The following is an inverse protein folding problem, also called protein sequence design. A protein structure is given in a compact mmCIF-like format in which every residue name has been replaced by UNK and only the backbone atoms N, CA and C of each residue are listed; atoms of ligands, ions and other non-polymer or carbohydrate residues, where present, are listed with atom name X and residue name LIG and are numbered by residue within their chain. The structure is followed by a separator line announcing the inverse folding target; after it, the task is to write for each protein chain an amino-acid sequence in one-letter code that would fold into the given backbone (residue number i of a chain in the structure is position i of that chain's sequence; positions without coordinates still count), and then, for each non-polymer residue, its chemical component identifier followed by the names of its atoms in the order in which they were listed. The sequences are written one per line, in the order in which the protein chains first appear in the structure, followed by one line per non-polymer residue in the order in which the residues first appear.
data_IF_697472850659
#
_entry.id   IF_697472850659
#
_cell.length_a   1.000
_cell.length_b   1.000
_cell.length_c   1.000
_cell.angle_alpha   90.00
_cell.angle_beta   90.00
_cell.angle_gamma   90.00
#
_symmetry.space_group_name_H-M   'P 1'
#
loop_
_entity.id
_entity.type
_entity.pdbx_description
1 polymer ?
#
# COMPACT_ATOMS: atom_id res chain seq x y z
N UNK A 1 16.61 6.44 12.44
CA UNK A 1 18.23 6.67 12.19
C UNK A 1 18.10 7.38 10.90
N UNK A 2 18.26 9.43 10.79
CA UNK A 2 18.55 9.56 9.49
C UNK A 2 18.97 9.90 8.62
N UNK A 3 20.08 9.37 9.50
CA UNK A 3 21.80 9.06 8.47
C UNK A 3 20.91 7.63 7.58
N UNK A 4 20.50 6.66 7.62
CA UNK A 4 20.68 5.55 7.67
C UNK A 4 18.71 6.09 5.87
N UNK A 5 18.18 6.25 6.66
CA UNK A 5 17.11 6.70 5.87
C UNK A 5 18.44 7.75 4.53
N UNK A 6 18.73 8.66 4.26
CA UNK A 6 19.72 9.02 3.48
C UNK A 6 20.37 8.46 2.48
N UNK A 7 20.65 7.31 3.45
CA UNK A 7 21.61 6.50 2.78
C UNK A 7 20.79 5.35 2.07
N UNK A 8 19.24 5.19 2.12
CA UNK A 8 18.76 4.32 1.50
C UNK A 8 18.04 5.45 0.12
N UNK A 9 17.57 6.49 0.19
CA UNK A 9 17.30 7.08 -0.53
C UNK A 9 17.85 7.64 -1.63
N UNK A 10 19.39 6.96 -1.71
CA UNK A 10 20.18 7.62 -2.46
C UNK A 10 19.11 7.40 -3.98
N UNK A 11 19.25 8.35 -5.06
CA UNK A 11 18.73 7.95 -6.38
C UNK A 11 18.80 6.23 -7.10
N UNK A 12 17.78 5.63 -6.59
CA UNK A 12 18.31 4.48 -7.84
C UNK A 12 18.26 4.54 -9.31
N UNK A 13 19.03 4.08 -10.31
CA UNK A 13 19.10 4.23 -11.54
C UNK A 13 18.12 3.70 -12.21
N UNK A 14 17.07 4.36 -12.80
CA UNK A 14 16.28 4.46 -13.33
C UNK A 14 16.18 3.55 -14.50
N UNK A 15 16.79 3.49 -15.47
CA UNK A 15 17.57 3.09 -16.60
C UNK A 15 18.22 1.41 -16.32
N UNK A 16 18.44 0.82 -15.22
CA UNK A 16 19.00 -0.34 -14.73
C UNK A 16 17.40 -1.50 -14.97
N UNK A 17 18.43 -2.48 -15.67
CA UNK A 17 17.41 -3.50 -15.32
C UNK A 17 17.00 -4.38 -14.04
N UNK A 18 15.18 -4.55 -14.37
CA UNK A 18 14.63 -4.78 -13.20
C UNK A 18 15.57 -5.39 -11.87
N UNK A 19 16.22 -6.49 -12.43
CA UNK A 19 16.98 -6.89 -11.01
C UNK A 19 18.00 -6.26 -10.62
N UNK A 20 18.83 -5.42 -11.47
CA UNK A 20 19.52 -4.25 -10.75
C UNK A 20 19.48 -3.03 -10.00
N UNK A 21 18.06 -3.14 -9.66
CA UNK A 21 17.75 -2.05 -8.96
C UNK A 21 17.60 -2.70 -7.47
N UNK A 22 17.23 -4.19 -7.04
CA UNK A 22 16.93 -4.41 -6.09
C UNK A 22 18.54 -5.50 -5.73
N UNK A 23 18.71 -5.96 -6.61
CA UNK A 23 20.22 -7.50 -6.28
C UNK A 23 21.18 -6.71 -6.77
N UNK A 24 22.55 -6.96 -6.31
CA UNK A 24 23.92 -7.07 -6.36
C UNK A 24 23.83 -8.12 -7.30
N UNK A 25 24.72 -7.74 -8.22
CA UNK A 25 24.81 -8.57 -9.82
C UNK A 25 25.92 -8.74 -9.99
N UNK A 26 26.97 -10.23 -10.14
CA UNK A 26 27.84 -10.55 -9.78
C UNK A 26 28.00 -11.73 -11.08
N UNK A 27 29.11 -11.57 -11.99
CA UNK A 27 29.38 -11.87 -13.51
C UNK A 27 30.65 -12.67 -13.28
N UNK A 28 30.37 -14.07 -13.62
CA UNK A 28 31.46 -15.52 -13.41
C UNK A 28 31.13 -15.99 -14.47
N UNK A 29 32.31 -16.20 -15.15
CA UNK A 29 32.32 -17.37 -16.24
C UNK A 29 31.04 -17.13 -17.19
N UNK A 30 30.75 -15.63 -18.21
CA UNK A 30 29.30 -15.12 -18.24
C UNK A 30 28.31 -15.99 -18.27
N UNK A 31 28.11 -16.07 -16.40
CA UNK A 31 26.93 -15.82 -16.25
C UNK A 31 26.81 -15.33 -14.82
N UNK A 32 25.42 -14.91 -14.93
CA UNK A 32 25.52 -13.36 -13.55
C UNK A 32 24.45 -14.30 -12.22
N UNK A 33 24.92 -13.84 -11.48
CA UNK A 33 24.34 -14.16 -10.10
C UNK A 33 23.62 -12.80 -9.41
N UNK A 34 22.58 -13.19 -9.12
CA UNK A 34 22.25 -12.08 -8.39
C UNK A 34 21.94 -12.43 -6.61
N UNK A 35 21.90 -11.48 -5.77
CA UNK A 35 21.66 -11.41 -4.40
C UNK A 35 21.00 -10.33 -4.24
N UNK A 36 19.61 -10.59 -3.69
CA UNK A 36 19.24 -9.78 -3.14
C UNK A 36 19.64 -8.44 -2.21
N UNK A 37 19.84 -7.25 -2.21
CA UNK A 37 20.38 -6.24 -1.62
C UNK A 37 18.90 -5.67 -0.92
N UNK A 38 19.07 -5.52 0.99
CA UNK A 38 18.31 -5.60 1.70
C UNK A 38 17.79 -3.74 1.56
N UNK A 39 18.67 -2.88 1.23
CA UNK A 39 19.16 -1.76 1.20
C UNK A 39 18.50 -1.02 -0.29
N UNK A 40 18.81 -1.64 -1.43
CA UNK A 40 18.45 -1.09 -2.68
C UNK A 40 16.98 -1.66 -2.63
N UNK A 41 16.59 -2.75 -1.98
CA UNK A 41 15.16 -3.19 -2.29
C UNK A 41 14.28 -2.28 -1.23
N UNK A 42 14.66 -1.98 -0.22
CA UNK A 42 13.61 -0.89 0.45
C UNK A 42 13.95 0.82 -0.31
N UNK A 43 14.73 1.03 -1.02
CA UNK A 43 15.10 2.00 -1.79
C UNK A 43 14.26 1.98 -2.59
N UNK A 44 14.29 0.88 -3.44
CA UNK A 44 13.06 0.69 -4.98
C UNK A 44 11.46 0.73 -4.23
N UNK A 45 11.67 0.15 -3.19
CA UNK A 45 9.58 0.37 -2.48
C UNK A 45 10.05 1.15 -2.53
N UNK A 46 10.41 2.22 -1.42
CA UNK A 46 10.17 3.90 -0.99
C UNK A 46 9.70 4.45 -2.42
N UNK A 47 10.83 4.45 -3.66
CA UNK A 47 10.63 5.16 -5.27
C UNK A 47 9.20 4.42 -5.48
N UNK A 48 8.66 3.55 -5.44
CA UNK A 48 7.79 2.90 -6.00
C UNK A 48 6.75 3.49 -4.93
N UNK A 49 5.86 3.55 -3.92
CA UNK A 49 5.32 4.46 -3.35
C UNK A 49 5.24 6.11 -3.47
N UNK A 50 6.68 6.60 -3.84
CA UNK A 50 5.92 7.84 -4.04
C UNK A 50 5.81 8.52 -5.38
N UNK A 51 6.38 7.41 -6.29
CA UNK A 51 5.85 7.50 -7.46
C UNK A 51 4.71 6.95 -8.04
N UNK A 52 3.84 5.95 -7.12
CA UNK A 52 2.64 5.42 -7.05
C UNK A 52 1.66 6.86 -6.62
N UNK A 53 2.11 7.47 -5.64
CA UNK A 53 1.10 8.66 -5.18
C UNK A 53 1.44 10.26 -6.17
N UNK A 54 2.39 10.14 -6.60
CA UNK A 54 2.41 11.35 -7.77
C UNK A 54 1.38 10.93 -9.05
N UNK A 55 1.20 9.43 -9.04
CA UNK A 55 0.46 9.23 -10.53
C UNK A 55 -0.83 8.93 -10.07
N UNK A 56 -1.48 8.79 -8.93
CA UNK A 56 -2.71 8.89 -8.20
C UNK A 56 -3.26 10.40 -8.73
N UNK A 57 -2.40 11.06 -8.31
CA UNK A 57 -3.22 12.76 -8.43
C UNK A 57 -3.98 12.94 -9.29
N UNK A 58 -3.40 12.19 -10.74
CA UNK A 58 -5.21 12.41 -11.87
C UNK A 58 -6.04 11.40 -11.64
N UNK A 59 -6.08 10.76 -10.74
CA UNK A 59 -7.42 9.58 -10.76
C UNK A 59 -8.47 10.18 -9.61
N UNK A 60 -9.77 9.92 -10.40
CA UNK A 60 -10.89 10.41 -9.79
C UNK A 60 -10.82 9.34 -8.24
N UNK A 61 -10.73 8.50 -8.17
CA UNK A 61 -10.60 7.53 -6.75
C UNK A 61 -9.97 7.94 -5.72
N UNK A 62 -8.97 8.58 -5.82
CA UNK A 62 -8.37 9.73 -4.94
C UNK A 62 -8.76 11.20 -5.22
N UNK A 63 -9.59 11.53 -5.65
CA UNK A 63 -9.94 12.86 -5.48
C UNK A 63 -10.45 13.31 -4.06
N UNK A 64 -10.24 14.22 -3.13
CA UNK A 64 -9.90 15.00 -1.88
C UNK A 64 -9.03 14.64 -1.16
N UNK A 65 -7.99 13.16 -1.79
CA UNK A 65 -6.90 12.92 -0.47
C UNK A 65 -5.88 14.04 -1.15
N UNK A 66 -5.21 14.55 0.30
CA UNK A 66 -4.12 15.74 0.43
C UNK A 66 -2.85 14.42 -0.45
N UNK A 67 -1.04 15.18 -0.09
CA UNK A 67 -0.50 15.00 -0.48
C UNK A 67 0.20 13.68 0.36
N UNK A 68 -0.38 13.76 1.48
CA UNK A 68 0.02 12.85 2.40
C UNK A 68 -0.92 11.81 2.28
N UNK A 69 -1.87 11.75 2.73
CA UNK A 69 -3.18 10.71 1.84
C UNK A 69 -2.82 9.89 0.76
N UNK A 70 -2.10 10.47 -0.17
CA UNK A 70 -1.99 9.44 -1.28
C UNK A 70 -0.68 8.89 -1.31
N UNK A 71 0.21 9.21 -0.25
CA UNK A 71 1.32 8.28 -0.49
C UNK A 71 0.97 7.10 0.70
N UNK A 72 -0.08 7.67 1.82
CA UNK A 72 -0.30 6.56 2.74
C UNK A 72 -1.59 5.83 1.66
N UNK A 73 -2.25 5.87 0.97
CA UNK A 73 -2.81 4.85 -0.08
C UNK A 73 -2.47 4.27 -0.32
N UNK A 74 -1.02 4.75 -1.37
CA UNK A 74 0.01 4.11 -2.61
C UNK A 74 0.98 2.97 -1.33
N UNK A 75 1.23 3.20 0.03
CA UNK A 75 1.60 2.07 0.41
C UNK A 75 0.91 1.43 1.00
N UNK A 76 -0.31 1.23 1.35
CA UNK A 76 -0.81 0.19 1.50
C UNK A 76 -1.58 -0.55 0.41
N UNK A 77 -2.07 0.27 -0.83
CA UNK A 77 -1.97 -0.59 -2.15
C UNK A 77 -0.68 -1.52 -2.49
N UNK A 78 0.45 -1.05 -2.07
CA UNK A 78 1.59 -1.50 -2.47
C UNK A 78 1.97 -2.90 -1.36
N UNK A 79 1.95 -2.71 -0.03
CA UNK A 79 2.31 -3.60 0.65
C UNK A 79 1.30 -4.65 1.31
N UNK A 80 0.10 -4.66 0.19
CA UNK A 80 -0.97 -6.11 -0.08
C UNK A 80 -0.43 -6.99 -1.05
N UNK A 81 0.80 -6.56 -2.11
CA UNK A 81 1.65 -7.01 -3.08
C UNK A 81 2.87 -7.73 -2.47
N UNK A 82 3.19 -7.42 -0.97
CA UNK A 82 4.24 -7.91 -0.91
C UNK A 82 4.59 -8.85 0.54
N UNK A 83 5.72 -9.44 0.62
CA UNK A 83 5.63 -10.55 1.65
C UNK A 83 5.30 -9.75 3.10
N UNK A 84 5.11 -9.98 4.11
CA UNK A 84 4.66 -9.65 5.21
C UNK A 84 6.30 -8.69 6.34
N UNK A 85 7.11 -9.40 5.95
CA UNK A 85 8.27 -8.75 6.33
C UNK A 85 8.83 -7.74 5.50
N UNK A 86 8.69 -7.11 3.59
CA UNK A 86 8.79 -6.73 3.60
C UNK A 86 7.44 -5.44 3.85
N UNK A 87 6.71 -5.38 3.84
CA UNK A 87 5.73 -5.15 3.90
C UNK A 87 5.70 -4.06 5.70
N UNK A 88 6.11 -5.20 7.15
CA UNK A 88 6.76 -4.36 7.89
C UNK A 88 8.14 -3.48 7.60
N UNK A 89 8.56 -3.61 7.09
CA UNK A 89 9.89 -2.77 7.04
C UNK A 89 9.80 -1.37 6.34
N UNK A 90 8.77 -1.66 5.34
CA UNK A 90 8.70 -0.46 4.33
C UNK A 90 7.48 0.44 4.94
N UNK A 91 7.01 -0.02 5.96
CA UNK A 91 5.63 0.86 6.42
C UNK A 91 6.63 2.00 7.90
N UNK A 92 7.75 0.93 8.34
CA UNK A 92 8.41 1.44 9.55
C UNK A 92 9.32 2.59 8.68
N UNK A 93 9.54 2.04 7.60
CA UNK A 93 10.73 3.41 6.79
C UNK A 93 9.90 4.59 6.34
N UNK A 94 8.31 4.41 6.30
CA UNK A 94 7.75 5.78 5.40
C UNK A 94 7.46 6.44 6.64
N UNK A 95 7.01 5.91 7.73
CA UNK A 95 6.38 6.23 8.79
C UNK A 95 7.69 7.51 9.70
N UNK A 96 8.51 6.82 8.82
CA UNK A 96 9.95 8.32 9.83
C UNK A 96 9.73 9.11 8.55
N UNK A 97 9.14 9.44 7.53
CA UNK A 97 9.18 10.23 6.33
C UNK A 97 7.63 11.05 5.79
N UNK A 98 6.90 10.39 6.96
CA UNK A 98 5.68 11.06 7.11
C UNK A 98 4.99 11.52 8.39
N UNK A 99 5.15 13.08 8.37
CA UNK A 99 5.52 13.57 9.74
C UNK A 99 3.57 13.51 9.89
N UNK A 100 2.83 12.82 10.50
CA UNK A 100 1.56 12.63 10.08
C UNK A 100 1.52 14.56 11.08
N UNK A 101 0.75 15.01 10.07
CA UNK A 101 0.00 16.06 10.52
C UNK A 101 -1.48 16.00 10.33
N UNK A 102 -1.82 15.22 11.07
CA UNK A 102 -3.38 15.10 11.33
C UNK A 102 -3.64 16.59 11.66
N UNK A 103 -3.99 17.40 11.02
CA UNK A 103 -5.39 18.45 11.19
C UNK A 103 -6.61 17.71 11.99
N UNK A 104 -6.52 18.10 13.13
CA UNK A 104 -8.09 17.37 13.36
C UNK A 104 -8.30 19.14 13.63
N UNK A 105 -8.73 19.52 12.88
CA UNK A 105 -10.01 20.24 12.32
C UNK A 105 -11.69 19.52 12.12
N UNK A 106 -11.91 19.17 13.14
CA UNK A 106 -13.58 19.28 13.27
C UNK A 106 -13.51 18.98 14.66
N UNK A 107 -14.31 19.80 15.66
CA UNK A 107 -14.67 20.00 16.89
C UNK A 107 -15.90 19.23 16.43
N UNK A 108 -16.61 17.92 16.64
CA UNK A 108 -17.69 18.17 16.41
C UNK A 108 -17.83 16.06 17.47
N UNK A 109 -19.01 15.88 17.92
CA UNK A 109 -19.16 14.54 18.87
C UNK A 109 -19.09 13.45 17.45
N UNK A 110 -19.17 12.57 18.46
CA UNK A 110 -18.78 10.84 17.77
C UNK A 110 -20.46 10.88 17.62
N UNK A 111 -20.98 10.33 16.02
CA UNK A 111 -21.92 9.86 15.93
C UNK A 111 -21.43 8.63 15.23
N UNK A 112 -21.53 7.79 15.79
CA UNK A 112 -21.34 5.81 15.02
C UNK A 112 -22.96 6.04 14.06
N UNK A 113 -22.64 5.80 13.19
CA UNK A 113 -23.62 5.41 12.02
C UNK A 113 -23.39 4.37 10.71
N UNK A 114 -23.87 3.18 11.55
CA UNK A 114 -23.36 2.03 11.19
C UNK A 114 -24.87 1.68 9.91
N UNK A 115 -24.10 1.56 8.68
CA UNK A 115 -24.95 0.92 7.30
C UNK A 115 -26.47 1.43 7.66
N UNK A 116 -27.09 2.56 6.50
CA UNK A 116 -27.64 2.11 5.50
C UNK A 116 -27.62 1.63 4.07
N UNK A 117 -27.69 -0.17 4.16
CA UNK A 117 -27.63 -0.74 2.76
C UNK A 117 -29.04 -0.86 2.79
N UNK A 118 -29.82 -0.72 1.68
CA UNK A 118 -31.25 -1.50 0.79
C UNK A 118 -31.04 -2.48 1.18
N UNK A 119 -32.19 -3.25 1.71
CA UNK A 119 -32.65 -4.98 1.98
C UNK A 119 -32.56 -5.35 0.87
N UNK A 120 -31.62 -6.29 0.18
CA UNK A 120 -32.11 -7.30 -0.39
C UNK A 120 -33.32 -8.36 -0.48
N UNK A 121 -33.99 -8.59 -1.42
CA UNK A 121 -35.67 -9.66 -1.18
C UNK A 121 -34.88 -10.75 -1.30
N UNK A 122 -35.14 -11.25 -0.17
CA UNK A 122 -34.71 -12.59 -0.03
C UNK A 122 -35.78 -13.68 -0.74
N UNK A 123 -35.35 -15.18 -1.03
CA UNK A 123 -35.97 -15.97 -1.80
C UNK A 123 -36.79 -16.64 -0.45
N UNK A 124 -37.62 -16.87 -0.86
CA UNK A 124 -38.84 -17.58 -0.27
C UNK A 124 -38.50 -19.28 -0.58
N UNK A 125 -37.71 -20.23 -0.39
CA UNK A 125 -37.93 -21.39 0.23
C UNK A 125 -39.17 -21.82 0.67
N UNK A 126 -40.07 -22.33 0.13
CA UNK A 126 -41.05 -23.01 0.84
C UNK A 126 -40.98 -24.50 0.37
N UNK A 127 -40.27 -25.28 0.62
CA UNK A 127 -40.54 -26.77 0.30
C UNK A 127 -42.02 -27.29 1.67
N UNK A 128 -42.93 -27.45 0.57
CA UNK A 128 -43.85 -27.86 1.64
C UNK A 128 -44.13 -28.95 2.92
N UNK A 129 -44.65 -29.01 3.45
CA UNK A 129 -45.83 -30.50 4.20
C UNK A 129 -46.97 -30.02 4.67
N UNK A 130 -47.83 -31.10 5.01
CA UNK A 130 -49.41 -31.15 4.74
C UNK A 130 -49.71 -30.63 6.35
N UNK A 131 -50.93 -30.39 6.29
CA UNK A 131 -52.58 -30.90 6.93
C UNK A 131 -52.65 -30.61 8.31
N UNK A 132 -53.90 -29.97 8.27
CA UNK A 132 -55.13 -29.90 8.82
C UNK A 132 -56.13 -29.38 9.19
N UNK A 133 -57.22 -29.77 9.29
CA UNK A 133 -58.77 -28.97 10.14
C UNK A 133 -59.14 -27.70 9.77
N UNK A 134 -59.99 -27.21 9.57
CA UNK A 134 -61.65 -27.24 10.14
C UNK A 134 -62.43 -26.97 8.58
#
# INVERSE_FOLDING_TARGET
DVRILKEILAPADVAAPPLARICETKVSGGVAFFRLCDKRTLAYLVCKVRSGAERLQGHACVQGLDASERRAYALDLLTDLLAPTWAARLRSVMQAELPYTGTNTNGGPAVTHAADLPPVPNQRNSTGEDAAER
#
